data_IF_902199116327
#
_entry.id   IF_902199116327
#
_cell.length_a   1.000
_cell.length_b   1.000
_cell.length_c   1.000
_cell.angle_alpha   90.00
_cell.angle_beta   90.00
_cell.angle_gamma   90.00
#
_symmetry.space_group_name_H-M   'P 1'
#
loop_
_entity.id
_entity.type
_entity.pdbx_description
1 polymer ?
#
# COMPACT_ATOMS: atom_id res chain seq x y z
N UNK A 1 -13.28 -24.81 16.82
CA UNK A 1 -13.23 -23.53 17.12
C UNK A 1 -11.60 -23.20 16.17
N UNK A 2 -10.47 -23.36 16.78
CA UNK A 2 -8.96 -22.37 16.61
C UNK A 2 -9.24 -22.76 15.22
N UNK A 3 -9.34 -23.63 14.27
CA UNK A 3 -9.24 -23.27 12.97
C UNK A 3 -9.80 -22.16 12.09
N UNK A 4 -10.96 -22.07 12.82
CA UNK A 4 -12.09 -21.32 11.45
C UNK A 4 -11.50 -19.80 12.46
N UNK A 5 -11.35 -19.19 13.42
CA UNK A 5 -10.74 -17.69 13.41
C UNK A 5 -9.59 -17.33 12.96
N UNK A 6 -8.57 -18.88 12.40
CA UNK A 6 -7.60 -18.61 12.03
C UNK A 6 -7.46 -17.90 10.22
N UNK A 7 -9.13 -18.95 9.56
CA UNK A 7 -9.11 -18.70 8.79
C UNK A 7 -9.83 -17.00 8.28
N UNK A 8 -10.48 -17.00 9.45
CA UNK A 8 -11.23 -15.80 9.43
C UNK A 8 -10.39 -14.70 9.50
N UNK A 9 -9.44 -14.92 9.84
CA UNK A 9 -8.30 -13.74 10.25
C UNK A 9 -7.63 -13.58 9.07
N UNK A 10 -7.22 -14.50 8.56
CA UNK A 10 -6.55 -14.39 7.39
C UNK A 10 -7.63 -13.96 5.97
N UNK A 11 -8.84 -13.81 5.84
CA UNK A 11 -9.52 -13.55 5.02
C UNK A 11 -9.60 -12.03 5.03
N UNK A 12 -9.85 -11.59 6.83
CA UNK A 12 -9.55 -10.22 6.95
C UNK A 12 -8.84 -9.37 6.60
N UNK A 13 -7.29 -10.09 6.74
CA UNK A 13 -5.73 -9.10 6.05
C UNK A 13 -6.51 -9.37 4.96
N UNK A 14 -6.63 -10.48 4.10
CA UNK A 14 -6.79 -9.97 2.67
C UNK A 14 -7.76 -9.20 2.10
N UNK A 15 -8.45 -9.08 2.84
CA UNK A 15 -9.52 -8.28 2.53
C UNK A 15 -9.28 -6.62 3.22
N UNK A 16 -8.60 -6.43 3.96
CA UNK A 16 -7.76 -5.17 4.45
C UNK A 16 -6.90 -4.58 2.97
N UNK A 17 -5.99 -5.75 2.95
CA UNK A 17 -5.10 -5.20 1.76
C UNK A 17 -5.71 -4.88 0.51
N UNK A 18 -6.78 -5.61 -0.34
CA UNK A 18 -7.50 -5.46 -1.34
C UNK A 18 -8.16 -4.01 -1.22
N UNK A 19 -8.79 -3.82 -0.13
CA UNK A 19 -9.60 -2.11 0.20
C UNK A 19 -8.54 -1.15 0.41
N UNK A 20 -7.30 -1.45 1.14
CA UNK A 20 -6.32 -0.18 0.96
C UNK A 20 -5.76 -0.10 -0.72
N UNK A 21 -5.59 -1.40 -1.32
CA UNK A 21 -5.15 -0.89 -2.44
C UNK A 21 -6.08 -0.40 -3.59
N UNK A 22 -6.90 -0.53 -3.72
CA UNK A 22 -7.91 0.05 -4.27
C UNK A 22 -8.36 1.68 -3.86
N UNK A 23 -7.96 2.00 -2.32
CA UNK A 23 -8.07 3.42 -2.05
C UNK A 23 -7.15 3.86 -2.53
N UNK A 24 -6.05 3.55 -2.38
CA UNK A 24 -4.98 3.96 -3.08
C UNK A 24 -4.74 4.47 -4.57
N UNK A 25 -5.32 3.28 -5.60
CA UNK A 25 -5.54 3.47 -6.73
C UNK A 25 -6.21 4.44 -6.98
N UNK A 26 -7.50 4.60 -6.48
CA UNK A 26 -8.37 5.40 -6.85
C UNK A 26 -7.93 6.83 -6.23
N UNK A 27 -7.25 7.08 -5.26
CA UNK A 27 -6.65 8.33 -4.95
C UNK A 27 -5.47 8.75 -6.15
N UNK A 28 -5.31 7.49 -6.61
CA UNK A 28 -3.59 7.91 -7.67
C UNK A 28 -4.65 8.39 -9.41
N UNK A 29 -5.97 7.62 -9.35
CA UNK A 29 -6.18 7.87 -10.57
C UNK A 29 -7.15 9.35 -10.83
N UNK A 30 -7.72 9.93 -9.94
CA UNK A 30 -8.19 10.91 -9.40
C UNK A 30 -6.99 12.12 -9.33
N UNK A 31 -5.94 12.03 -8.69
CA UNK A 31 -5.23 13.32 -8.89
C UNK A 31 -4.65 13.14 -10.46
N UNK A 32 -4.39 12.28 -11.38
CA UNK A 32 -4.11 11.75 -12.11
C UNK A 32 -5.11 13.20 -13.35
N UNK A 33 -6.18 12.81 -13.26
CA UNK A 33 -7.03 13.51 -13.68
C UNK A 33 -7.57 14.70 -13.63
N UNK A 34 -7.08 15.70 -12.59
CA UNK A 34 -7.19 16.55 -11.93
C UNK A 34 -6.21 17.48 -12.52
N UNK A 35 -4.92 16.91 -12.61
CA UNK A 35 -3.60 17.93 -13.07
C UNK A 35 -4.40 17.53 -15.07
N UNK A 36 -4.87 16.74 -15.49
CA UNK A 36 -5.64 16.97 -17.08
C UNK A 36 -5.99 17.87 -17.32
N UNK A 37 -6.97 18.31 -16.02
CA UNK A 37 -7.91 19.15 -16.08
C UNK A 37 -7.94 20.54 -15.70
N UNK A 38 -6.55 20.83 -14.95
CA UNK A 38 -6.64 22.22 -14.65
C UNK A 38 -5.46 23.12 -15.06
N UNK A 39 -4.56 22.00 -15.84
CA UNK A 39 -3.59 22.51 -16.11
C UNK A 39 -2.36 23.51 -15.42
N UNK A 40 -2.85 23.37 -14.16
CA UNK A 40 -1.83 24.41 -13.37
C UNK A 40 -0.43 23.27 -12.80
N UNK A 41 0.22 24.15 -13.15
CA UNK A 41 1.88 24.17 -12.37
C UNK A 41 1.44 23.76 -10.81
N UNK A 42 1.23 22.43 -10.30
CA UNK A 42 1.05 22.21 -9.17
C UNK A 42 2.46 21.88 -8.73
N UNK A 43 2.92 22.19 -7.37
CA UNK A 43 3.47 22.60 -6.23
C UNK A 43 4.35 21.29 -6.26
N UNK A 44 4.94 20.76 -6.68
CA UNK A 44 5.87 19.20 -6.41
C UNK A 44 5.55 19.16 -5.06
N UNK A 45 5.51 20.21 -3.96
CA UNK A 45 5.27 19.34 -2.49
C UNK A 45 3.93 19.33 -2.55
N UNK A 46 3.05 19.89 -3.02
CA UNK A 46 1.32 19.34 -2.82
C UNK A 46 1.47 18.05 -3.56
N UNK A 47 2.33 17.17 -4.02
CA UNK A 47 2.27 15.80 -4.55
C UNK A 47 2.95 14.68 -3.56
N UNK A 48 1.56 13.91 -3.54
CA UNK A 48 1.41 12.56 -2.94
C UNK A 48 2.91 11.79 -2.57
N UNK A 49 3.75 12.05 -1.99
CA UNK A 49 5.33 11.77 -2.11
C UNK A 49 5.27 10.24 -2.31
N UNK A 50 4.55 9.43 -1.62
CA UNK A 50 4.54 7.75 -1.88
C UNK A 50 4.07 7.33 -2.00
N UNK A 51 2.57 8.11 -2.92
CA UNK A 51 1.69 7.19 -4.18
C UNK A 51 2.01 6.50 -5.04
N UNK A 52 3.35 6.83 -5.72
CA UNK A 52 4.07 6.29 -6.59
C UNK A 52 4.96 5.48 -6.05
N UNK A 53 5.10 5.09 -4.91
CA UNK A 53 6.24 3.96 -4.68
C UNK A 53 5.80 2.26 -5.47
N UNK A 54 6.91 1.88 -5.65
CA UNK A 54 6.73 0.69 -6.45
C UNK A 54 7.27 -0.34 -5.03
N UNK A 55 7.07 -1.04 -5.15
CA UNK A 55 6.51 -2.35 -4.12
C UNK A 55 7.41 -3.71 -5.16
N UNK A 56 8.56 -4.36 -5.25
CA UNK A 56 8.87 -5.38 -5.47
C UNK A 56 7.66 -6.44 -4.68
N UNK A 57 7.57 -7.49 -5.70
CA UNK A 57 6.89 -8.71 -5.21
C UNK A 57 7.09 -9.90 -5.96
N UNK A 58 7.10 -11.05 -5.23
CA UNK A 58 7.55 -12.46 -6.07
C UNK A 58 6.55 -12.94 -6.24
N UNK A 59 6.05 -12.80 -7.43
CA UNK A 59 4.48 -13.68 -8.19
C UNK A 59 5.05 -15.18 -8.16
N UNK A 60 5.77 -15.41 -7.32
CA UNK A 60 6.21 -17.16 -7.90
C UNK A 60 6.13 -17.86 -6.03
N UNK A 61 5.76 -17.10 -5.06
CA UNK A 61 5.90 -17.03 -3.46
C UNK A 61 4.82 -17.00 -3.76
N UNK A 62 4.36 -17.82 -2.06
CA UNK A 62 3.25 -17.67 -1.81
C UNK A 62 3.01 -16.80 -0.79
N UNK A 63 2.86 -15.54 -0.78
CA UNK A 63 2.37 -14.34 0.02
C UNK A 63 2.12 -15.02 1.51
N UNK A 64 3.06 -15.22 2.43
CA UNK A 64 2.50 -15.28 4.25
C UNK A 64 2.02 -14.58 4.75
N UNK A 65 1.61 -14.46 5.62
CA UNK A 65 0.77 -13.62 6.39
C UNK A 65 1.67 -12.36 7.17
N UNK A 66 2.93 -12.60 7.28
CA UNK A 66 3.84 -11.50 7.37
C UNK A 66 4.33 -10.77 6.18
N UNK A 67 4.62 -10.87 5.63
CA UNK A 67 4.37 -10.64 4.03
C UNK A 67 3.26 -9.63 3.72
N UNK A 68 2.32 -9.93 4.10
CA UNK A 68 1.04 -9.24 4.00
C UNK A 68 1.07 -8.45 5.01
N UNK A 69 0.93 -8.68 6.42
CA UNK A 69 0.99 -7.78 7.31
C UNK A 69 1.70 -6.58 6.95
N UNK A 70 2.89 -6.50 6.89
CA UNK A 70 4.19 -5.47 6.45
C UNK A 70 3.43 -4.80 5.34
N UNK A 71 3.44 -5.51 3.91
CA UNK A 71 2.73 -4.49 3.20
C UNK A 71 1.52 -3.66 3.33
N UNK A 72 0.58 -4.23 4.35
CA UNK A 72 -0.67 -3.77 5.13
C UNK A 72 -0.33 -2.25 5.77
N UNK A 73 0.78 -2.51 6.23
CA UNK A 73 1.04 -1.24 7.12
C UNK A 73 2.29 0.12 5.99
N UNK A 74 2.62 -0.86 4.66
CA UNK A 74 3.35 0.19 4.19
C UNK A 74 1.67 1.18 3.40
N UNK A 75 1.04 -0.19 2.77
CA UNK A 75 -0.07 0.46 2.46
C UNK A 75 -0.97 1.51 3.71
N UNK A 76 -1.24 1.38 4.28
CA UNK A 76 -1.63 2.63 5.47
C UNK A 76 -0.85 3.73 5.57
N UNK A 77 0.36 3.27 5.55
CA UNK A 77 1.32 4.74 5.75
C UNK A 77 1.20 5.34 4.43
N UNK A 78 1.73 5.05 2.85
CA UNK A 78 1.23 5.64 2.22
C UNK A 78 -0.08 6.04 1.79
N UNK A 79 -1.17 5.31 2.21
CA UNK A 79 -2.68 6.20 2.17
C UNK A 79 -3.14 7.47 2.74
N UNK A 80 -2.24 7.41 4.05
CA UNK A 80 -1.82 8.50 5.00
C UNK A 80 -0.98 9.78 4.98
N UNK A 81 -0.26 9.38 4.07
CA UNK A 81 1.32 10.42 3.29
C UNK A 81 2.17 10.22 4.57
N UNK A 82 2.14 9.09 5.38
CA UNK A 82 3.14 9.15 6.51
C UNK A 82 4.11 8.92 6.37
N UNK A 83 5.30 9.76 7.26
CA UNK A 83 6.96 10.02 7.17
C UNK A 83 7.53 8.68 7.17
N UNK A 84 6.48 7.74 7.75
CA UNK A 84 7.00 6.20 8.00
C UNK A 84 7.54 5.52 6.98
N UNK A 85 6.70 5.94 6.04
CA UNK A 85 6.96 5.33 4.66
C UNK A 85 8.42 4.64 4.14
N UNK A 86 9.36 5.14 3.84
CA UNK A 86 11.02 5.66 3.87
C UNK A 86 11.34 4.10 4.95
N UNK A 87 11.33 3.99 6.47
CA UNK A 87 11.74 3.39 6.95
C UNK A 87 11.12 1.91 6.56
N UNK A 88 9.28 1.71 6.72
CA UNK A 88 8.60 0.47 6.47
C UNK A 88 9.04 -0.21 5.51
N UNK A 89 9.32 0.91 4.01
CA UNK A 89 9.63 0.20 3.26
C UNK A 89 11.00 -0.40 2.92
N UNK A 90 12.36 0.25 4.07
CA UNK A 90 13.55 0.06 3.65
C UNK A 90 13.27 -1.61 4.89
N UNK A 91 12.73 -1.62 5.87
CA UNK A 91 12.70 -2.66 6.43
C UNK A 91 11.97 -3.88 5.89
N UNK A 92 10.64 -3.49 4.81
CA UNK A 92 10.21 -4.81 4.25
C UNK A 92 11.85 -5.17 2.90
N UNK A 93 12.66 -4.34 2.86
CA UNK A 93 13.24 -4.72 1.76
C UNK A 93 14.53 -5.71 2.13
N UNK A 94 14.76 -5.20 3.38
CA UNK A 94 15.90 -5.78 4.38
C UNK A 94 15.42 -7.12 5.03
N UNK A 95 14.37 -7.12 5.09
CA UNK A 95 13.82 -8.76 6.24
C UNK A 95 12.61 -9.36 5.72
N UNK A 96 11.80 -8.62 4.56
CA UNK A 96 10.45 -9.36 3.88
C UNK A 96 10.91 -10.27 2.60
N UNK A 97 12.18 -10.93 2.35
CA UNK A 97 12.05 -11.78 0.92
C UNK A 97 12.90 -12.91 2.05
#
# INVERSE_FOLDING_TARGET
MRALDELEYEKEMKNTFISLLLSIQNKRRQFANERKRKGTKIDPSQLPQYMTASIPYNDHQHMDNATLSSLIKILRAINDDSSAVPTLLTDYILTGT
#
